data_IF_347365835510
#
_entry.id   IF_347365835510
#
_cell.length_a   1.000
_cell.length_b   1.000
_cell.length_c   1.000
_cell.angle_alpha   90.00
_cell.angle_beta   90.00
_cell.angle_gamma   90.00
#
_symmetry.space_group_name_H-M   'P 1'
#
loop_
_entity.id
_entity.type
_entity.pdbx_description
1 polymer ?
#
# COMPACT_ATOMS: atom_id res chain seq x y z
N UNK A 1 -38.14 -33.95 23.52
CA UNK A 1 -37.21 -33.36 24.11
C UNK A 1 -35.95 -32.79 23.43
N UNK A 2 -36.48 -31.86 22.32
CA UNK A 2 -35.05 -31.41 21.74
C UNK A 2 -34.21 -30.95 22.74
N UNK A 3 -33.11 -30.41 22.24
CA UNK A 3 -32.02 -29.97 23.25
C UNK A 3 -31.54 -28.91 22.40
N UNK A 4 -31.63 -27.29 23.00
CA UNK A 4 -31.06 -26.51 21.91
C UNK A 4 -29.81 -26.46 21.81
N UNK A 5 -29.25 -26.06 20.19
CA UNK A 5 -27.59 -26.23 20.89
C UNK A 5 -27.02 -25.24 20.87
N UNK A 6 -25.87 -25.55 21.70
CA UNK A 6 -25.26 -24.25 22.81
C UNK A 6 -24.38 -23.76 21.46
N UNK A 7 -25.46 -22.40 21.00
CA UNK A 7 -24.75 -21.65 20.40
C UNK A 7 -23.48 -21.35 20.69
N UNK A 8 -21.84 -21.81 19.67
CA UNK A 8 -20.47 -21.50 20.44
C UNK A 8 -20.36 -20.01 20.00
N UNK A 9 -20.25 -19.47 21.50
CA UNK A 9 -20.22 -18.03 21.13
C UNK A 9 -18.72 -17.67 20.18
N UNK A 10 -19.16 -16.93 18.92
CA UNK A 10 -17.76 -16.91 18.33
C UNK A 10 -16.74 -15.96 18.71
N UNK A 11 -15.31 -16.91 19.31
CA UNK A 11 -14.40 -16.16 19.52
C UNK A 11 -13.63 -14.78 19.03
N UNK A 12 -14.06 -13.91 19.87
CA UNK A 12 -13.37 -12.70 19.59
C UNK A 12 -12.03 -12.40 19.50
N UNK A 13 -11.60 -12.27 18.39
CA UNK A 13 -9.98 -12.08 17.90
C UNK A 13 -9.68 -11.11 17.86
N UNK A 14 -8.50 -10.44 18.78
CA UNK A 14 -7.97 -8.93 18.80
C UNK A 14 -7.32 -8.71 17.46
N UNK A 15 -7.60 -7.35 16.51
CA UNK A 15 -6.89 -7.22 15.09
C UNK A 15 -6.49 -5.62 15.23
N UNK A 16 -5.49 -5.87 14.67
CA UNK A 16 -5.12 -4.21 14.29
C UNK A 16 -5.42 -3.43 12.84
N UNK A 17 -6.15 -2.69 12.41
CA UNK A 17 -6.58 -2.01 11.35
C UNK A 17 -5.86 -0.76 11.18
N UNK A 18 -4.87 -0.33 10.14
CA UNK A 18 -4.93 1.17 10.19
C UNK A 18 -5.99 1.52 8.72
N UNK A 19 -6.70 2.29 9.05
CA UNK A 19 -7.59 3.39 8.12
C UNK A 19 -7.10 4.94 7.85
N UNK A 20 -6.49 5.09 6.61
CA UNK A 20 -5.69 6.60 6.71
C UNK A 20 -6.65 7.59 7.34
N UNK A 21 -6.07 8.71 7.86
CA UNK A 21 -7.04 9.56 8.41
C UNK A 21 -8.11 10.30 7.25
N UNK A 22 -7.51 10.54 6.13
CA UNK A 22 -8.80 10.94 5.00
C UNK A 22 -10.04 10.09 5.59
N UNK A 23 -10.00 8.82 5.51
CA UNK A 23 -11.34 8.22 5.53
C UNK A 23 -11.92 8.14 7.04
N UNK A 24 -11.16 9.17 7.83
CA UNK A 24 -12.23 9.64 9.33
C UNK A 24 -13.52 9.35 9.73
N UNK A 25 -14.04 10.20 8.68
CA UNK A 25 -15.56 10.34 8.67
C UNK A 25 -16.43 9.04 8.37
N UNK A 26 -15.99 8.36 7.95
CA UNK A 26 -16.69 6.69 7.24
C UNK A 26 -15.52 5.71 8.53
N UNK A 27 -15.33 6.13 8.82
CA UNK A 27 -14.22 5.14 9.95
C UNK A 27 -15.19 4.24 10.50
N UNK A 28 -16.24 4.46 11.30
CA UNK A 28 -17.54 3.48 12.15
C UNK A 28 -18.17 2.88 11.06
N UNK A 29 -18.29 3.45 9.95
CA UNK A 29 -19.08 2.51 9.07
C UNK A 29 -18.20 1.04 8.61
N UNK A 30 -16.70 1.75 8.65
CA UNK A 30 -15.70 0.82 8.02
C UNK A 30 -15.46 -0.46 9.22
N UNK A 31 -15.66 0.32 9.95
CA UNK A 31 -15.30 -1.06 11.52
C UNK A 31 -16.31 -1.92 11.20
N UNK A 32 -17.58 -1.29 11.14
CA UNK A 32 -18.84 -2.40 11.25
C UNK A 32 -19.03 -3.13 9.83
N UNK A 33 -18.52 -2.87 8.81
CA UNK A 33 -17.76 -3.37 7.69
C UNK A 33 -17.41 -4.75 7.96
N UNK A 34 -15.83 -4.49 8.44
CA UNK A 34 -15.07 -5.49 9.15
C UNK A 34 -15.54 -6.08 10.22
N UNK A 35 -16.51 -6.13 10.78
CA UNK A 35 -17.27 -6.73 11.90
C UNK A 35 -16.62 -7.04 13.01
N UNK A 36 -16.37 -5.66 13.58
CA UNK A 36 -15.52 -4.90 14.94
C UNK A 36 -17.28 -4.88 15.88
N UNK A 37 -17.05 -6.02 17.12
CA UNK A 37 -17.38 -5.97 17.66
C UNK A 37 -16.88 -4.50 19.04
N UNK A 38 -16.01 -4.69 19.02
CA UNK A 38 -15.53 -3.54 19.68
C UNK A 38 -14.57 -2.55 19.05
N UNK A 39 -14.10 -1.43 19.39
CA UNK A 39 -12.60 -0.77 18.82
C UNK A 39 -12.47 0.25 19.82
N UNK A 40 -11.07 0.52 19.70
CA UNK A 40 -10.15 1.73 20.32
C UNK A 40 -8.99 2.01 19.24
N UNK A 41 -9.48 3.50 19.27
CA UNK A 41 -7.96 4.38 18.12
C UNK A 41 -6.90 4.02 19.35
N UNK A 42 -5.61 3.72 18.09
CA UNK A 42 -4.61 3.95 18.73
C UNK A 42 -3.93 4.78 17.92
N UNK A 43 -3.05 5.72 18.41
CA UNK A 43 -2.11 6.56 17.31
C UNK A 43 -3.05 7.38 16.58
N UNK A 44 -2.44 7.51 15.18
CA UNK A 44 -3.21 8.83 14.73
C UNK A 44 -4.44 8.12 13.32
N UNK A 45 -3.68 6.69 12.89
CA UNK A 45 -5.17 6.03 12.09
C UNK A 45 -5.42 4.74 12.17
N UNK A 46 -4.85 4.44 13.47
CA UNK A 46 -5.07 2.71 13.61
C UNK A 46 -5.99 2.58 14.98
N UNK A 47 -6.72 1.33 14.39
CA UNK A 47 -8.08 0.96 15.39
C UNK A 47 -7.31 -0.31 15.47
N UNK A 48 -7.52 -0.24 16.98
CA UNK A 48 -7.18 -1.62 17.83
C UNK A 48 -9.14 -2.20 17.69
N UNK A 49 -9.27 -3.64 16.96
CA UNK A 49 -10.82 -4.27 17.24
C UNK A 49 -10.70 -5.46 18.08
N UNK A 50 -11.95 -5.78 18.32
CA UNK A 50 -12.31 -7.33 18.57
C UNK A 50 -13.21 -7.45 17.31
N UNK A 51 -12.84 -8.64 16.82
CA UNK A 51 -13.91 -9.16 15.33
C UNK A 51 -14.02 -10.90 15.68
N UNK A 52 -15.29 -11.18 15.29
CA UNK A 52 -15.28 -13.44 15.17
C UNK A 52 -14.95 -13.14 13.62
N UNK A 53 -15.20 -11.81 12.87
CA UNK A 53 -14.90 -12.77 11.40
C UNK A 53 -13.70 -11.80 10.51
N UNK A 54 -12.54 -11.74 11.24
CA UNK A 54 -11.31 -10.88 10.82
C UNK A 54 -11.01 -11.36 9.03
N UNK A 55 -11.60 -12.39 8.42
CA UNK A 55 -11.75 -12.67 7.16
C UNK A 55 -12.56 -11.23 6.46
N UNK A 56 -13.21 -10.46 7.27
CA UNK A 56 -13.75 -9.21 6.37
C UNK A 56 -12.58 -8.42 6.32
N UNK A 57 -11.75 -7.88 6.97
CA UNK A 57 -10.96 -7.21 7.03
C UNK A 57 -9.86 -6.99 5.85
N UNK A 58 -9.78 -8.42 5.60
CA UNK A 58 -8.85 -8.82 3.95
C UNK A 58 -9.76 -9.01 2.95
N UNK A 59 -11.13 -9.25 2.87
CA UNK A 59 -11.59 -9.95 1.42
C UNK A 59 -13.20 -9.08 1.52
N UNK A 60 -13.31 -8.55 2.73
CA UNK A 60 -14.59 -7.70 1.86
C UNK A 60 -14.69 -6.38 1.14
N UNK A 61 -15.50 -5.93 0.22
CA UNK A 61 -15.65 -4.63 -0.04
C UNK A 61 -14.80 -3.81 0.42
N UNK A 62 -14.98 -3.29 1.29
CA UNK A 62 -14.29 -2.58 2.25
C UNK A 62 -12.52 -2.89 2.14
N UNK A 63 -12.20 -3.51 2.21
CA UNK A 63 -11.09 -4.23 2.91
C UNK A 63 -10.06 -3.09 1.96
N UNK A 64 -10.03 -2.59 0.59
CA UNK A 64 -9.75 -1.09 0.15
C UNK A 64 -9.00 -0.05 1.06
N UNK A 65 -10.12 0.33 2.04
CA UNK A 65 -9.96 1.03 2.63
C UNK A 65 -9.02 1.13 4.19
N UNK A 66 -8.98 -0.11 4.28
CA UNK A 66 -7.59 -0.91 5.23
C UNK A 66 -6.20 -0.46 4.04
N UNK A 67 -5.48 0.24 4.52
CA UNK A 67 -4.26 0.39 4.36
C UNK A 67 -3.19 -0.45 5.27
N UNK A 68 -3.45 -0.98 5.70
CA UNK A 68 -2.61 -2.26 6.26
C UNK A 68 -4.04 -2.98 7.49
N UNK A 69 -3.50 -4.43 8.16
CA UNK A 69 -3.96 -4.95 8.97
C UNK A 69 -3.21 -5.84 9.53
N UNK A 70 -2.96 -6.87 10.93
CA UNK A 70 -2.04 -7.54 12.12
C UNK A 70 -3.09 -8.33 12.58
N UNK A 71 -3.45 -9.24 12.83
CA UNK A 71 -3.75 -10.04 14.04
C UNK A 71 -2.77 -9.95 15.34
N UNK A 72 -3.83 -9.52 16.51
CA UNK A 72 -2.63 -9.14 17.39
C UNK A 72 -2.15 -10.55 18.45
N UNK A 73 -1.43 -10.83 17.78
CA UNK A 73 -0.60 -11.93 19.02
C UNK A 73 -0.24 -11.55 20.37
N UNK A 74 -0.26 -9.92 20.45
CA UNK A 74 0.59 -9.80 21.80
C UNK A 74 0.27 -8.18 21.49
N UNK A 75 -0.26 -7.83 23.15
CA UNK A 75 -0.26 -6.31 23.38
C UNK A 75 -0.18 -6.21 24.74
N UNK A 76 1.16 -5.04 24.71
CA UNK A 76 2.09 -4.87 25.78
C UNK A 76 1.41 -3.01 25.89
N UNK A 77 0.20 -2.59 26.56
CA UNK A 77 -0.29 -1.45 27.11
C UNK A 77 0.55 -0.66 27.58
N UNK A 78 1.41 0.22 27.70
CA UNK A 78 2.60 1.25 28.33
C UNK A 78 2.76 2.36 27.91
N UNK A 79 3.17 3.22 28.61
CA UNK A 79 3.88 4.28 28.04
C UNK A 79 5.37 3.95 28.35
N UNK A 80 6.27 3.96 27.14
CA UNK A 80 7.29 3.50 26.81
C UNK A 80 8.28 4.03 27.02
N UNK A 81 8.20 5.66 26.74
CA UNK A 81 9.18 6.73 27.19
C UNK A 81 9.04 6.76 28.50
N UNK A 82 8.25 6.55 29.71
CA UNK A 82 8.18 6.56 30.27
C UNK A 82 8.81 5.16 31.75
N UNK A 83 9.20 4.01 31.09
CA UNK A 83 9.33 2.89 31.17
C UNK A 83 11.05 2.61 31.16
N UNK A 84 11.65 2.43 32.33
CA UNK A 84 13.16 2.38 32.54
C UNK A 84 13.37 0.72 31.88
N UNK A 85 14.61 0.93 31.20
CA UNK A 85 14.61 -0.51 30.02
C UNK A 85 13.62 -1.40 29.32
N UNK A 86 12.56 0.14 28.46
CA UNK A 86 11.72 -0.65 27.72
C UNK A 86 12.30 -1.52 26.81
N UNK A 87 13.14 -1.39 25.93
CA UNK A 87 14.31 -2.11 24.78
C UNK A 87 14.22 -3.11 25.49
N UNK A 88 15.16 -3.41 26.40
CA UNK A 88 15.66 -4.91 26.96
C UNK A 88 14.20 -5.86 27.15
N UNK A 89 13.16 -5.01 28.26
CA UNK A 89 12.30 -6.22 28.22
C UNK A 89 11.10 -6.61 27.18
N UNK A 90 10.87 -5.50 26.26
CA UNK A 90 10.26 -5.81 25.42
C UNK A 90 10.86 -6.86 24.20
N UNK A 91 12.19 -6.60 24.01
CA UNK A 91 13.39 -7.57 23.46
C UNK A 91 13.06 -9.00 23.80
N UNK A 92 13.37 -9.20 25.00
CA UNK A 92 13.08 -10.72 25.73
C UNK A 92 11.65 -11.04 25.71
N UNK A 93 10.41 -9.78 25.83
CA UNK A 93 9.30 -10.59 25.48
C UNK A 93 8.85 -11.05 24.16
N UNK A 94 9.35 -9.96 23.00
CA UNK A 94 9.56 -10.99 21.84
C UNK A 94 10.17 -12.01 21.66
N UNK A 95 11.46 -11.98 21.73
CA UNK A 95 11.87 -13.48 21.90
C UNK A 95 11.06 -15.08 22.53
N UNK A 96 10.78 -14.58 23.69
CA UNK A 96 10.10 -15.67 24.53
C UNK A 96 8.38 -16.19 23.57
N UNK A 97 8.06 -14.92 23.01
CA UNK A 97 6.66 -15.61 22.60
C UNK A 97 6.84 -15.82 21.15
N UNK A 98 7.53 -15.12 20.62
CA UNK A 98 7.88 -15.61 18.42
C UNK A 98 8.82 -16.11 18.35
N UNK A 99 10.19 -16.44 19.42
CA UNK A 99 11.33 -17.29 19.24
C UNK A 99 10.67 -18.41 18.42
N UNK A 100 9.76 -19.17 19.00
CA UNK A 100 9.81 -20.52 18.18
C UNK A 100 9.15 -20.80 17.28
N UNK A 101 8.33 -19.74 17.07
CA UNK A 101 7.33 -19.14 15.54
C UNK A 101 8.54 -19.63 14.18
N UNK A 102 9.51 -18.99 14.41
CA UNK A 102 10.57 -18.85 13.39
C UNK A 102 10.15 -17.55 12.49
N UNK A 103 9.90 -16.33 12.82
CA UNK A 103 9.42 -15.52 11.54
C UNK A 103 10.36 -15.24 10.59
N UNK A 104 10.25 -15.07 9.75
CA UNK A 104 11.19 -14.84 8.24
C UNK A 104 11.99 -13.91 8.78
N UNK A 105 11.23 -12.31 8.74
CA UNK A 105 11.55 -11.24 8.98
C UNK A 105 11.02 -10.49 10.67
N UNK A 106 11.87 -9.83 11.11
CA UNK A 106 11.58 -8.70 12.47
C UNK A 106 11.57 -7.08 11.64
N UNK A 107 10.29 -6.63 11.98
CA UNK A 107 9.91 -5.25 11.39
C UNK A 107 9.36 -4.36 12.11
N UNK A 108 9.87 -2.99 12.63
CA UNK A 108 8.92 -2.45 13.93
C UNK A 108 8.78 -1.11 13.46
N UNK A 109 7.76 -0.93 13.33
CA UNK A 109 7.33 0.47 13.13
C UNK A 109 6.19 1.63 14.47
N UNK A 110 6.30 2.83 14.00
CA UNK A 110 5.56 3.45 15.32
C UNK A 110 4.15 3.61 14.48
N UNK A 111 3.13 3.74 15.45
CA UNK A 111 1.65 4.47 15.74
C UNK A 111 1.28 5.59 15.16
N UNK A 112 2.60 6.20 14.87
CA UNK A 112 2.56 7.70 14.61
C UNK A 112 3.86 8.14 13.91
N UNK A 113 3.62 7.63 12.70
CA UNK A 113 4.60 7.53 11.40
C UNK A 113 4.87 8.98 10.91
N UNK A 114 3.69 9.74 10.48
CA UNK A 114 3.93 11.17 10.11
C UNK A 114 4.48 12.30 11.29
N UNK A 115 4.33 11.74 12.54
CA UNK A 115 4.50 13.04 13.33
C UNK A 115 6.02 13.46 13.27
N UNK A 116 5.99 14.87 13.67
CA UNK A 116 7.45 15.54 14.04
C UNK A 116 8.02 14.58 14.66
N UNK A 117 7.54 14.19 16.27
CA UNK A 117 8.48 13.85 17.03
C UNK A 117 9.30 12.46 16.72
N UNK A 118 10.51 12.51 16.64
CA UNK A 118 11.56 11.03 16.52
C UNK A 118 11.33 10.81 17.28
N UNK A 119 11.02 10.36 18.91
CA UNK A 119 11.27 9.88 19.49
C UNK A 119 10.87 8.17 19.64
N UNK A 120 9.58 8.34 19.19
CA UNK A 120 9.33 6.78 18.56
C UNK A 120 9.85 6.17 17.87
N UNK A 121 10.23 6.95 16.87
CA UNK A 121 11.02 6.13 15.72
C UNK A 121 12.20 5.60 16.17
N UNK A 122 13.19 6.50 16.81
CA UNK A 122 14.30 6.21 17.72
C UNK A 122 14.18 5.13 18.51
N UNK A 123 13.29 4.80 19.15
CA UNK A 123 12.95 3.67 19.67
C UNK A 123 11.81 2.21 19.08
N UNK A 124 11.52 2.68 17.77
CA UNK A 124 11.47 1.58 16.95
C UNK A 124 12.59 1.19 16.46
N UNK A 125 13.10 1.67 16.13
CA UNK A 125 14.90 1.54 15.34
C UNK A 125 15.79 0.62 16.22
N UNK A 126 15.80 1.03 17.64
CA UNK A 126 16.56 0.77 18.63
C UNK A 126 15.90 -0.20 19.18
N UNK A 127 14.81 -0.89 19.45
CA UNK A 127 14.31 -2.05 19.79
C UNK A 127 14.60 -3.39 18.75
N UNK A 128 14.23 -2.88 17.63
CA UNK A 128 14.89 -3.73 16.19
C UNK A 128 16.09 -4.09 16.43
N UNK A 129 17.12 -3.38 16.69
CA UNK A 129 17.94 -3.67 16.38
C UNK A 129 18.72 -4.38 17.90
N UNK A 130 18.09 -4.21 18.39
CA UNK A 130 18.06 -5.00 19.73
C UNK A 130 17.27 -6.76 19.98
N UNK A 131 16.27 -6.81 19.06
CA UNK A 131 15.56 -8.02 18.83
C UNK A 131 16.26 -8.92 18.13
N UNK A 132 17.13 -7.79 16.95
CA UNK A 132 17.97 -8.86 15.51
C UNK A 132 19.37 -9.36 16.22
N UNK A 133 19.63 -9.11 17.75
CA UNK A 133 21.03 -9.63 18.12
C UNK A 133 20.23 -11.28 18.70
N UNK A 134 18.93 -10.73 19.32
CA UNK A 134 18.69 -12.59 19.85
C UNK A 134 18.07 -12.98 19.70
N UNK A 135 17.41 -12.54 18.12
CA UNK A 135 16.63 -13.68 17.34
C UNK A 135 17.82 -14.89 16.76
N UNK A 136 17.76 -15.93 16.59
CA UNK A 136 18.27 -16.43 15.38
C UNK A 136 18.61 -15.80 14.04
N UNK A 137 19.56 -15.68 12.81
CA UNK A 137 19.50 -15.78 11.86
C UNK A 137 18.52 -15.41 10.94
N UNK A 138 17.80 -14.46 10.91
CA UNK A 138 16.24 -14.24 10.16
C UNK A 138 17.06 -14.59 8.50
N UNK A 139 16.24 -14.80 7.62
CA UNK A 139 16.47 -15.13 6.35
C UNK A 139 15.80 -14.02 5.56
N UNK A 140 15.16 -13.05 6.11
CA UNK A 140 14.86 -11.50 5.70
C UNK A 140 15.41 -10.45 6.64
N UNK A 141 16.34 -9.69 6.53
CA UNK A 141 16.66 -8.69 7.61
C UNK A 141 16.41 -6.97 6.50
N UNK A 142 16.24 -7.23 5.62
CA UNK A 142 15.43 -5.95 4.88
C UNK A 142 14.66 -5.83 4.29
N UNK A 143 13.46 -4.99 3.72
CA UNK A 143 12.49 -5.40 3.39
C UNK A 143 12.01 -6.17 1.92
N UNK A 144 13.23 -5.52 1.11
CA UNK A 144 13.50 -6.16 -0.36
C UNK A 144 13.71 -7.67 -0.33
N UNK A 145 14.36 -8.14 0.66
CA UNK A 145 14.52 -9.98 0.88
C UNK A 145 13.33 -10.59 1.70
N UNK A 146 11.78 -9.60 1.93
CA UNK A 146 10.93 -10.58 2.39
C UNK A 146 10.31 -11.28 1.16
N UNK A 147 10.02 -12.50 1.47
CA UNK A 147 8.88 -13.10 0.82
C UNK A 147 7.50 -12.91 1.53
N UNK A 148 6.74 -11.96 0.09
CA UNK A 148 5.65 -11.60 0.39
C UNK A 148 4.55 -12.84 1.06
N UNK A 149 4.68 -14.30 1.36
CA UNK A 149 3.84 -14.99 1.17
C UNK A 149 3.94 -15.91 3.19
N UNK A 150 5.57 -15.63 3.00
CA UNK A 150 5.87 -15.99 4.40
C UNK A 150 5.86 -15.19 5.58
N UNK A 151 5.70 -15.80 7.13
CA UNK A 151 5.23 -15.37 7.84
C UNK A 151 6.34 -14.35 8.80
N UNK A 152 6.15 -13.09 8.63
CA UNK A 152 6.63 -12.02 9.23
C UNK A 152 6.31 -10.99 10.53
N UNK A 153 7.19 -11.34 11.77
CA UNK A 153 7.02 -10.48 12.87
C UNK A 153 6.92 -9.16 12.52
N UNK A 154 5.39 -8.43 12.64
CA UNK A 154 5.21 -7.03 12.66
C UNK A 154 4.76 -6.23 14.16
N UNK A 155 5.70 -5.34 14.48
CA UNK A 155 5.54 -4.40 15.73
C UNK A 155 5.38 -2.96 15.31
N UNK A 156 4.49 -2.69 16.25
CA UNK A 156 4.17 -1.14 16.42
C UNK A 156 4.28 -0.82 17.81
N UNK A 157 4.92 0.60 17.68
CA UNK A 157 5.17 1.26 18.80
C UNK A 157 5.19 2.75 18.95
N UNK A 158 4.28 3.16 20.43
CA UNK A 158 3.96 4.00 20.46
C UNK A 158 3.52 4.42 21.62
N UNK A 159 3.02 5.91 22.33
CA UNK A 159 2.47 5.98 23.63
C UNK A 159 1.77 5.06 24.25
N UNK A 160 0.85 4.37 23.30
CA UNK A 160 0.10 3.38 23.74
C UNK A 160 0.65 2.22 24.25
N UNK A 161 2.12 1.74 23.78
CA UNK A 161 2.83 0.46 24.23
C UNK A 161 3.25 0.17 23.33
N UNK A 162 3.53 -1.14 23.21
CA UNK A 162 3.73 -2.36 22.06
C UNK A 162 2.84 -2.95 21.89
N UNK A 163 2.77 -3.12 20.25
CA UNK A 163 1.63 -4.22 19.34
C UNK A 163 2.37 -4.96 18.43
N UNK A 164 2.33 -6.23 18.68
CA UNK A 164 3.09 -7.21 17.71
C UNK A 164 1.90 -8.31 17.41
N UNK A 165 2.47 -8.95 15.83
CA UNK A 165 1.68 -10.10 15.68
C UNK A 165 2.42 -10.76 14.32
N UNK A 166 1.90 -11.79 13.73
CA UNK A 166 2.41 -12.40 12.72
C UNK A 166 1.65 -12.86 12.09
N UNK A 167 2.45 -12.39 10.42
CA UNK A 167 1.19 -12.22 9.69
C UNK A 167 2.40 -12.32 8.45
N UNK A 168 1.66 -13.00 6.56
CA UNK A 168 2.70 -12.32 5.74
C UNK A 168 2.66 -11.18 5.15
N UNK A 169 3.19 -10.79 4.51
CA UNK A 169 3.33 -8.78 3.53
C UNK A 169 2.00 -8.93 3.00
N UNK A 170 1.54 -9.56 2.27
CA UNK A 170 0.99 -10.07 1.49
C UNK A 170 -0.86 -9.96 2.34
N UNK A 171 -0.83 -10.52 3.28
CA UNK A 171 -2.18 -10.66 4.25
C UNK A 171 -2.11 -9.61 5.11
N UNK A 172 -1.14 -8.74 5.18
CA UNK A 172 -1.05 -7.57 6.13
C UNK A 172 -1.11 -6.62 5.47
N UNK A 173 -1.43 -6.30 3.90
CA UNK A 173 -1.50 -5.15 3.04
C UNK A 173 -0.12 -4.51 3.06
N UNK A 174 1.27 -5.10 3.13
CA UNK A 174 2.13 -4.08 2.83
C UNK A 174 3.49 -4.33 3.69
N UNK A 175 4.62 -4.34 3.18
CA UNK A 175 5.97 -4.97 3.60
C UNK A 175 6.58 -3.92 4.84
N UNK A 176 5.94 -3.59 4.94
CA UNK A 176 6.40 -2.45 6.87
C UNK A 176 5.81 -2.54 7.20
N UNK A 177 5.71 -3.07 8.82
CA UNK A 177 4.79 -2.36 9.61
C UNK A 177 4.04 -1.17 9.85
N UNK A 178 3.02 -1.55 9.74
CA UNK A 178 2.27 -0.13 9.58
C UNK A 178 1.62 0.17 8.13
N UNK A 179 2.57 -0.64 7.11
CA UNK A 179 2.27 -0.68 5.42
C UNK A 179 2.60 0.83 4.67
N UNK A 180 2.98 1.46 5.46
CA UNK A 180 3.89 2.57 4.56
C UNK A 180 5.08 2.63 4.33
N UNK A 181 6.02 3.15 3.00
CA UNK A 181 6.48 3.37 2.93
C UNK A 181 7.22 4.70 2.78
N UNK A 182 8.08 5.23 3.83
CA UNK A 182 8.91 6.64 3.90
C UNK A 182 9.03 7.23 2.80
N UNK A 183 9.11 8.06 1.94
CA UNK A 183 9.79 8.49 0.68
C UNK A 183 9.49 10.30 0.96
N UNK A 184 10.82 10.71 1.28
CA UNK A 184 11.16 11.97 1.15
C UNK A 184 10.62 12.94 0.09
N UNK A 185 9.90 13.80 0.12
CA UNK A 185 9.04 14.03 -0.88
C UNK A 185 9.99 15.84 -0.97
N UNK A 186 10.66 16.59 0.14
CA UNK A 186 11.86 17.65 -0.20
C UNK A 186 12.55 17.95 -0.40
N UNK A 187 13.10 16.50 -0.86
CA UNK A 187 14.60 16.50 -1.75
C UNK A 187 14.62 17.48 -3.07
N UNK A 188 15.52 18.24 -2.99
CA UNK A 188 15.49 19.26 -3.97
C UNK A 188 15.58 19.43 -5.88
N UNK A 189 15.79 17.96 -5.93
CA UNK A 189 15.44 17.66 -7.08
C UNK A 189 13.71 17.00 -7.32
N UNK A 190 13.07 16.97 -6.56
CA UNK A 190 11.88 16.43 -6.29
C UNK A 190 10.91 18.09 -7.24
N UNK A 191 10.34 17.44 -8.71
CA UNK A 191 9.58 18.18 -9.84
C UNK A 191 8.16 18.30 -8.97
N UNK A 192 7.41 17.09 -8.45
CA UNK A 192 6.20 17.42 -7.64
C UNK A 192 6.00 15.99 -6.63
N UNK A 193 5.29 16.19 -6.08
CA UNK A 193 4.85 14.87 -5.41
C UNK A 193 3.95 14.06 -5.20
N UNK A 194 3.69 13.87 -6.78
CA UNK A 194 3.58 12.56 -7.49
C UNK A 194 4.43 11.50 -7.72
N UNK A 195 5.93 11.52 -8.01
CA UNK A 195 6.86 11.13 -7.86
C UNK A 195 7.02 10.03 -6.82
N UNK A 196 6.48 10.61 -5.30
CA UNK A 196 6.36 9.84 -3.88
C UNK A 196 5.05 8.51 -4.54
N UNK A 197 3.96 8.58 -4.95
CA UNK A 197 3.17 8.13 -5.87
C UNK A 197 3.67 6.90 -6.07
N UNK A 198 4.20 6.61 -7.29
CA UNK A 198 5.10 5.79 -8.13
C UNK A 198 6.01 5.25 -7.10
N UNK A 199 6.56 6.09 -6.54
CA UNK A 199 8.00 5.23 -6.17
C UNK A 199 6.95 4.40 -4.90
N UNK A 200 6.23 4.82 -4.03
CA UNK A 200 5.39 3.86 -3.44
C UNK A 200 4.99 2.87 -3.67
N UNK A 201 4.08 3.05 -5.18
CA UNK A 201 3.24 2.10 -5.78
C UNK A 201 4.50 1.04 -6.37
N UNK A 202 5.29 1.21 -6.69
CA UNK A 202 6.15 0.13 -7.64
C UNK A 202 6.92 -0.19 -6.30
N UNK A 203 7.07 -0.17 -5.20
CA UNK A 203 7.27 -0.77 -4.01
C UNK A 203 6.08 -1.82 -3.51
N UNK A 204 5.03 -1.08 -3.45
CA UNK A 204 3.87 -1.96 -2.77
C UNK A 204 3.93 -3.51 -3.56
N UNK A 205 3.93 -2.68 -4.95
CA UNK A 205 3.42 -4.22 -5.87
C UNK A 205 4.70 -4.96 -6.15
N UNK A 206 5.76 -5.23 -5.51
CA UNK A 206 6.70 -6.15 -4.52
C UNK A 206 5.88 -7.64 -3.55
N UNK A 207 5.12 -7.29 -3.63
CA UNK A 207 4.18 -8.05 -2.75
C UNK A 207 3.60 -8.81 -3.49
N UNK A 208 3.02 -8.48 -4.68
CA UNK A 208 2.77 -9.36 -5.77
C UNK A 208 3.55 -10.25 -7.02
N UNK A 209 4.21 -9.25 -7.21
CA UNK A 209 5.36 -9.65 -8.63
C UNK A 209 6.60 -9.00 -8.50
N UNK A 210 7.71 -9.22 -8.81
CA UNK A 210 9.07 -9.02 -9.16
C UNK A 210 8.88 -8.13 -9.93
N UNK A 211 9.66 -6.27 -9.31
CA UNK A 211 9.86 -5.48 -10.35
C UNK A 211 10.08 -5.41 -11.54
N UNK A 212 10.33 -4.88 -12.43
CA UNK A 212 9.85 -4.35 -13.96
C UNK A 212 11.61 -3.90 -14.42
N UNK A 213 11.92 -5.07 -15.12
CA UNK A 213 13.55 -4.85 -15.62
C UNK A 213 13.82 -3.35 -15.47
N UNK A 214 14.86 -3.26 -15.69
CA UNK A 214 15.58 -1.44 -15.90
C UNK A 214 15.47 -1.78 -17.44
N UNK A 215 15.14 -0.24 -17.91
CA UNK A 215 15.40 -0.30 -19.61
C UNK A 215 13.62 -0.64 -19.85
N UNK A 216 12.55 -1.06 -18.92
CA UNK A 216 11.24 -1.22 -19.62
C UNK A 216 10.57 0.47 -19.73
N UNK A 217 9.82 -0.09 -20.80
CA UNK A 217 9.41 1.18 -21.55
C UNK A 217 7.63 1.08 -20.71
N UNK A 218 7.82 2.32 -20.21
CA UNK A 218 6.28 2.45 -19.87
C UNK A 218 5.64 3.87 -20.96
N UNK A 219 4.14 3.61 -20.77
CA UNK A 219 3.40 4.77 -21.58
C UNK A 219 2.88 5.36 -20.73
N UNK A 220 2.80 7.00 -20.05
CA UNK A 220 2.18 7.50 -19.02
C UNK A 220 1.07 8.67 -19.52
N UNK A 221 0.35 8.75 -19.13
CA UNK A 221 -0.67 9.53 -19.19
C UNK A 221 -1.01 10.13 -18.52
N UNK A 222 -1.33 11.91 -18.42
CA UNK A 222 -1.62 12.57 -17.48
C UNK A 222 -0.27 13.52 -16.68
N UNK A 223 0.91 13.02 -17.60
CA UNK A 223 2.51 13.30 -16.70
C UNK A 223 2.99 14.84 -16.06
N UNK A 224 2.23 15.69 -16.40
CA UNK A 224 2.54 17.08 -16.16
C UNK A 224 2.16 17.22 -14.80
N UNK A 225 2.92 17.48 -14.16
CA UNK A 225 4.40 18.37 -14.47
C UNK A 225 6.00 17.63 -14.61
N UNK A 226 5.03 15.98 -14.39
CA UNK A 226 6.77 15.17 -14.85
C UNK A 226 6.96 14.35 -13.42
N UNK A 227 6.65 14.48 -12.48
CA UNK A 227 6.79 13.91 -10.56
C UNK A 227 7.16 12.26 -11.21
N UNK A 228 6.13 12.09 -11.53
CA UNK A 228 6.20 10.44 -11.79
C UNK A 228 7.30 9.79 -12.89
N UNK A 229 7.31 10.81 -13.99
CA UNK A 229 7.82 10.64 -15.13
C UNK A 229 9.58 10.84 -14.00
N UNK A 230 9.89 11.88 -13.86
CA UNK A 230 10.99 12.00 -12.78
C UNK A 230 11.65 10.42 -12.20
N UNK A 231 10.85 10.44 -11.58
CA UNK A 231 11.02 9.05 -10.81
C UNK A 231 10.66 7.56 -11.62
N UNK A 232 9.99 7.57 -12.12
CA UNK A 232 10.68 6.33 -13.41
C UNK A 232 12.15 6.39 -14.46
N UNK A 233 12.32 7.59 -14.36
CA UNK A 233 13.74 8.09 -15.60
C UNK A 233 14.89 7.89 -13.89
N UNK A 234 14.50 7.87 -12.92
CA UNK A 234 15.60 7.75 -12.20
C UNK A 234 15.53 6.40 -11.76
N UNK A 235 14.84 5.37 -12.08
CA UNK A 235 14.98 4.01 -11.94
C UNK A 235 15.67 3.27 -13.06
N UNK A 236 16.25 4.09 -14.01
CA UNK A 236 16.83 3.89 -15.32
C UNK A 236 15.41 3.28 -16.35
N UNK A 237 14.37 3.52 -16.13
CA UNK A 237 13.03 2.91 -16.95
C UNK A 237 13.20 4.44 -18.47
N UNK A 238 12.51 3.73 -19.54
CA UNK A 238 12.30 4.92 -20.25
C UNK A 238 10.68 5.03 -20.69
N UNK A 239 9.94 6.12 -20.39
CA UNK A 239 9.25 6.91 -20.49
C UNK A 239 8.92 8.19 -22.09
N UNK A 240 7.38 7.06 -22.61
CA UNK A 240 6.87 8.20 -23.76
C UNK A 240 5.77 8.65 -22.09
N UNK A 241 5.59 10.03 -22.61
CA UNK A 241 5.14 11.08 -21.22
C UNK A 241 4.17 11.88 -22.34
N UNK A 242 2.62 11.77 -21.88
CA UNK A 242 1.73 12.11 -22.56
C UNK A 242 0.90 13.17 -21.73
N UNK A 243 0.98 14.53 -22.36
CA UNK A 243 0.17 15.37 -21.86
C UNK A 243 -0.21 16.72 -22.55
N UNK A 244 -1.45 17.55 -22.48
CA UNK A 244 -1.83 18.62 -22.89
C UNK A 244 -1.09 19.65 -22.30
N UNK A 245 0.08 19.80 -21.18
CA UNK A 245 0.36 21.17 -20.59
C UNK A 245 1.92 20.20 -20.74
N UNK A 246 2.94 21.42 -20.72
CA UNK A 246 4.30 21.16 -20.65
C UNK A 246 5.07 20.56 -19.31
N UNK A 247 5.75 19.40 -19.93
CA UNK A 247 6.33 19.19 -18.80
C UNK A 247 7.40 20.26 -17.43
N UNK A 248 7.87 20.15 -16.42
CA UNK A 248 9.16 20.68 -15.84
C UNK A 248 10.77 20.60 -16.61
N UNK A 249 10.82 21.75 -17.04
CA UNK A 249 12.05 22.03 -17.73
C UNK A 249 13.23 20.86 -16.87
N UNK A 250 13.24 20.87 -16.35
CA UNK A 250 14.50 19.77 -15.79
C UNK A 250 14.21 18.27 -15.85
N UNK A 251 13.03 18.15 -16.96
CA UNK A 251 13.14 17.01 -17.74
C UNK A 251 13.74 17.44 -19.35
N UNK A 252 13.40 18.51 -19.80
CA UNK A 252 14.34 18.63 -21.18
C UNK A 252 15.63 18.02 -21.32
N UNK A 253 15.67 17.09 -22.41
CA UNK A 253 16.82 16.25 -22.95
C UNK A 253 17.31 15.28 -22.02
N UNK A 254 16.13 14.76 -21.02
CA UNK A 254 16.52 13.43 -20.02
C UNK A 254 16.92 12.67 -21.04
N UNK A 255 17.96 11.66 -20.69
CA UNK A 255 17.68 10.11 -21.39
C UNK A 255 16.40 9.34 -20.91
N UNK A 256 15.77 8.51 -22.03
CA UNK A 256 14.61 7.25 -22.01
C UNK A 256 13.50 8.35 -22.06
N UNK A 257 13.12 9.47 -22.11
CA UNK A 257 12.25 10.51 -21.85
C UNK A 257 11.85 10.35 -23.48
N UNK A 258 10.89 10.62 -23.65
CA UNK A 258 9.87 10.95 -25.01
C UNK A 258 8.62 11.19 -24.72
N UNK A 259 8.52 13.05 -24.61
CA UNK A 259 7.24 13.50 -24.60
C UNK A 259 6.84 13.94 -25.43
N UNK A 260 5.15 13.78 -25.74
CA UNK A 260 4.06 14.10 -26.40
C UNK A 260 3.47 14.94 -26.03
N UNK A 261 3.52 16.64 -26.50
CA UNK A 261 2.48 17.42 -25.78
C UNK A 261 1.13 17.39 -26.77
N UNK A 262 0.14 16.34 -26.22
CA UNK A 262 -0.97 16.06 -27.35
C UNK A 262 -1.90 15.86 -25.76
N UNK A 263 -3.47 16.25 -26.32
CA UNK A 263 -4.36 15.15 -25.70
C UNK A 263 -4.70 13.79 -25.62
N UNK A 264 -4.36 12.92 -24.50
CA UNK A 264 -4.34 11.43 -24.10
C UNK A 264 -5.55 10.93 -25.14
N UNK A 265 -6.54 11.59 -25.55
CA UNK A 265 -7.71 11.07 -26.41
C UNK A 265 -7.08 10.68 -27.84
N UNK A 266 -6.61 11.69 -27.99
CA UNK A 266 -5.57 12.31 -30.04
C UNK A 266 -4.37 11.22 -30.36
N UNK A 267 -3.88 10.91 -28.82
CA UNK A 267 -2.29 10.32 -29.18
C UNK A 267 -2.72 8.71 -29.75
N UNK A 268 -1.93 8.46 -30.91
CA UNK A 268 -2.10 7.60 -31.30
C UNK A 268 -0.24 6.67 -30.91
N UNK A 269 0.03 5.57 -30.40
CA UNK A 269 0.98 5.21 -30.51
C UNK A 269 1.72 4.40 -32.02
N UNK A 270 3.32 4.66 -32.10
CA UNK A 270 3.64 4.74 -33.68
C UNK A 270 3.60 2.85 -33.95
N UNK A 271 2.68 2.67 -34.97
CA UNK A 271 2.97 0.90 -34.86
C UNK A 271 4.22 0.45 -35.09
N UNK A 272 3.88 -0.90 -34.84
CA UNK A 272 5.04 -1.40 -33.55
C UNK A 272 5.38 -1.40 -32.52
N UNK A 273 5.37 0.05 -31.99
CA UNK A 273 5.60 0.42 -30.62
C UNK A 273 4.84 -0.63 -29.49
N UNK A 274 5.30 -1.51 -28.46
CA UNK A 274 4.61 -1.69 -27.22
C UNK A 274 5.42 -1.09 -26.01
N UNK A 275 4.61 -1.18 -25.51
CA UNK A 275 4.61 -1.15 -23.69
C UNK A 275 5.23 -1.58 -22.64
N UNK A 276 6.07 -2.04 -21.66
CA UNK A 276 5.91 -3.02 -20.72
C UNK A 276 4.85 -2.64 -19.74
N UNK A 277 4.54 -1.42 -19.63
CA UNK A 277 3.82 -1.08 -18.53
C UNK A 277 3.23 0.30 -19.52
N UNK A 278 1.90 1.14 -18.47
CA UNK A 278 0.79 1.67 -18.46
C UNK A 278 0.66 2.48 -17.03
N UNK A 279 1.20 3.90 -17.09
CA UNK A 279 0.66 4.54 -16.10
C UNK A 279 -0.41 5.69 -16.62
N UNK A 280 -1.28 6.03 -15.78
CA UNK A 280 -2.28 6.80 -14.88
C UNK A 280 -2.90 7.76 -14.04
N UNK A 281 -2.56 8.53 -14.34
CA UNK A 281 -2.90 9.58 -13.32
C UNK A 281 -3.45 10.93 -13.77
N UNK A 282 -4.51 10.71 -14.61
CA UNK A 282 -5.32 11.99 -15.49
C UNK A 282 -6.44 12.37 -14.01
N UNK A 283 -6.14 13.96 -14.41
CA UNK A 283 -7.50 14.23 -13.74
C UNK A 283 -8.69 14.46 -14.76
N UNK A 284 -9.92 14.15 -13.89
CA UNK A 284 -11.04 13.67 -14.82
C UNK A 284 -11.97 12.65 -14.10
N UNK A 285 -13.40 12.70 -14.64
CA UNK A 285 -14.09 11.50 -14.91
C UNK A 285 -12.74 9.94 -14.81
N UNK A 286 -13.31 9.14 -13.76
CA UNK A 286 -12.04 8.07 -13.42
C UNK A 286 -12.67 6.82 -14.77
N UNK A 287 -13.69 6.88 -15.53
CA UNK A 287 -14.40 5.92 -16.37
C UNK A 287 -13.78 6.87 -17.53
N UNK A 288 -13.85 7.70 -17.74
CA UNK A 288 -13.33 8.41 -19.20
C UNK A 288 -11.28 8.45 -19.46
N UNK A 289 -11.24 7.84 -17.94
CA UNK A 289 -9.62 8.08 -17.91
C UNK A 289 -9.24 6.16 -17.71
N UNK A 290 -9.82 5.43 -17.81
CA UNK A 290 -9.83 3.89 -17.50
C UNK A 290 -10.25 3.58 -19.01
N UNK A 291 -11.24 4.16 -20.05
CA UNK A 291 -11.73 4.15 -21.61
C UNK A 291 -10.22 4.32 -22.38
N UNK A 292 -9.57 5.46 -21.71
CA UNK A 292 -7.90 5.89 -22.56
C UNK A 292 -7.43 4.60 -22.33
N UNK A 293 -6.84 3.60 -21.10
CA UNK A 293 -6.22 2.50 -20.71
C UNK A 293 -6.78 1.53 -21.27
N UNK A 294 -7.89 1.38 -21.40
CA UNK A 294 -8.51 0.69 -22.57
C UNK A 294 -7.90 0.52 -23.69
N UNK A 295 -8.31 1.61 -24.27
CA UNK A 295 -8.03 1.61 -25.79
C UNK A 295 -6.54 1.72 -25.96
N UNK A 296 -5.75 1.94 -25.04
CA UNK A 296 -4.05 2.41 -25.30
C UNK A 296 -3.49 0.70 -25.00
N UNK A 297 -4.56 0.39 -23.99
CA UNK A 297 -3.86 -1.45 -23.82
C UNK A 297 -3.37 -2.26 -24.72
N UNK A 298 -3.83 -2.15 -26.30
CA UNK A 298 -3.66 -3.16 -27.13
C UNK A 298 -2.34 -2.84 -27.69
N UNK A 299 -1.61 -1.79 -27.07
CA UNK A 299 0.18 -1.52 -27.16
C UNK A 299 0.91 -2.01 -25.94
N UNK A 300 -0.14 -2.22 -25.08
CA UNK A 300 0.70 -3.36 -23.91
C UNK A 300 1.11 -4.79 -24.43
N UNK A 301 2.65 -4.99 -23.84
CA UNK A 301 2.98 -6.55 -24.12
C UNK A 301 1.98 -7.59 -22.93
N UNK A 302 1.76 -8.71 -23.54
CA UNK A 302 1.19 -9.64 -22.54
C UNK A 302 1.93 -9.87 -20.59
N UNK A 303 1.00 -10.05 -20.01
CA UNK A 303 1.60 -9.69 -18.80
C UNK A 303 2.15 -8.16 -18.41
N UNK A 304 1.92 -7.15 -19.28
CA UNK A 304 2.11 -6.16 -18.97
C UNK A 304 1.32 -5.17 -17.83
N UNK A 305 1.91 -4.82 -16.76
CA UNK A 305 1.31 -3.86 -16.06
C UNK A 305 0.44 -2.96 -16.33
N UNK A 306 -0.34 -2.30 -15.78
CA UNK A 306 -1.02 -0.77 -15.86
C UNK A 306 -1.07 -0.31 -14.12
N UNK A 307 -0.21 0.69 -13.75
CA UNK A 307 -0.59 1.32 -12.59
C UNK A 307 -2.00 2.82 -12.82
N UNK A 308 -2.96 2.34 -12.34
CA UNK A 308 -4.33 3.42 -12.41
C UNK A 308 -4.54 3.94 -11.00
N UNK A 309 -4.84 5.30 -11.05
CA UNK A 309 -4.95 6.36 -10.62
C UNK A 309 -6.51 6.60 -10.37
N UNK A 310 -7.09 5.63 -9.29
CA UNK A 310 -8.55 6.09 -9.06
C UNK A 310 -9.01 6.94 -8.24
N UNK A 311 -9.47 8.22 -9.39
CA UNK A 311 -10.13 9.52 -8.76
C UNK A 311 -11.09 9.16 -7.79
N UNK A 312 -11.39 9.66 -6.67
CA UNK A 312 -12.85 9.51 -6.02
C UNK A 312 -13.02 11.15 -5.15
N UNK A 313 -14.15 11.65 -5.99
CA UNK A 313 -13.78 13.08 -5.81
C UNK A 313 -14.34 13.28 -4.52
N UNK A 314 -15.17 12.53 -3.69
CA UNK A 314 -15.53 12.54 -2.03
C UNK A 314 -15.90 11.36 -2.14
N UNK A 315 -15.64 11.52 -0.60
CA UNK A 315 -15.96 9.82 -0.10
C UNK A 315 -16.55 10.61 1.02
N UNK A 316 -17.94 10.70 1.17
CA UNK A 316 -19.39 10.72 2.43
C UNK A 316 -19.50 8.95 2.72
N UNK A 317 -19.57 8.21 2.35
CA UNK A 317 -20.24 6.67 2.54
C UNK A 317 -19.35 5.57 1.89
N UNK A 318 -19.19 4.21 2.13
CA UNK A 318 -18.24 3.16 1.97
C UNK A 318 -18.96 2.82 0.17
N UNK A 319 -20.57 2.61 0.25
CA UNK A 319 -20.98 2.29 -0.93
C UNK A 319 -20.50 2.95 -2.40
N UNK A 320 -20.61 4.36 -2.33
CA UNK A 320 -20.19 4.88 -3.62
C UNK A 320 -18.72 4.57 -4.63
N UNK A 321 -18.06 4.81 -3.57
CA UNK A 321 -16.52 4.07 -3.55
C UNK A 321 -16.04 2.88 -3.99
N UNK A 322 -17.69 1.61 -3.29
CA UNK A 322 -17.26 0.59 -4.10
C UNK A 322 -17.85 0.30 -5.52
N UNK A 323 -18.82 0.63 -5.45
CA UNK A 323 -19.45 1.12 -7.10
C UNK A 323 -18.69 1.48 -8.09
N UNK A 324 -17.79 2.55 -7.59
CA UNK A 324 -16.96 3.03 -8.93
C UNK A 324 -15.95 1.60 -9.21
N UNK A 325 -15.43 1.29 -8.24
CA UNK A 325 -14.52 0.21 -8.23
C UNK A 325 -14.73 -0.63 -9.15
N UNK A 326 -16.19 -1.83 -8.96
CA UNK A 326 -17.00 -3.01 -9.07
C UNK A 326 -16.72 -2.42 -10.96
N UNK A 327 -17.20 -0.68 -11.25
CA UNK A 327 -17.51 -0.42 -12.54
C UNK A 327 -16.27 -0.42 -13.42
N UNK A 328 -15.24 0.04 -12.89
CA UNK A 328 -13.96 0.39 -13.03
C UNK A 328 -13.05 -1.55 -13.95
N UNK A 329 -13.33 -2.22 -12.85
CA UNK A 329 -12.81 -3.31 -12.65
C UNK A 329 -13.16 -4.15 -13.53
N UNK A 330 -14.69 -3.96 -13.59
CA UNK A 330 -15.50 -4.55 -14.61
C UNK A 330 -15.16 -3.57 -16.26
N UNK A 331 -14.90 -2.85 -16.24
CA UNK A 331 -14.68 -2.63 -17.68
C UNK A 331 -13.11 -2.79 -17.99
N UNK A 332 -12.37 -2.89 -17.00
CA UNK A 332 -11.07 -3.55 -17.18
C UNK A 332 -10.87 -4.79 -17.59
N UNK A 333 -11.60 -5.48 -16.89
CA UNK A 333 -11.65 -6.90 -17.28
C UNK A 333 -12.52 -7.21 -18.45
N UNK A 334 -13.22 -7.23 -19.07
CA UNK A 334 -14.11 -7.40 -19.95
C UNK A 334 -12.64 -6.68 -21.21
N UNK A 335 -11.93 -5.67 -21.34
CA UNK A 335 -10.86 -5.40 -21.96
C UNK A 335 -9.72 -6.33 -21.90
N UNK A 336 -10.01 -7.45 -20.70
CA UNK A 336 -8.72 -8.28 -20.66
C UNK A 336 -7.42 -7.95 -20.10
N UNK A 337 -7.94 -6.83 -19.01
CA UNK A 337 -7.02 -6.28 -17.89
C UNK A 337 -7.43 -6.55 -16.29
N UNK A 338 -6.89 -7.78 -16.56
CA UNK A 338 -7.18 -8.51 -14.69
C UNK A 338 -6.65 -7.56 -13.48
N UNK A 339 -7.56 -7.21 -12.62
CA UNK A 339 -7.12 -6.95 -11.40
C UNK A 339 -6.07 -7.63 -10.48
N UNK A 340 -4.80 -7.05 -10.24
CA UNK A 340 -3.64 -7.78 -9.91
C UNK A 340 -3.90 -7.06 -8.40
N UNK A 341 -3.68 -6.24 -7.91
CA UNK A 341 -4.07 -5.55 -6.61
C UNK A 341 -4.98 -4.22 -6.19
N UNK A 342 -5.09 -3.63 -5.03
CA UNK A 342 -5.51 -2.24 -4.94
C UNK A 342 -5.38 -1.76 -3.68
N UNK A 343 -4.91 -0.37 -3.34
CA UNK A 343 -4.62 0.28 -2.11
C UNK A 343 -5.02 1.03 -1.80
N UNK A 344 -4.97 2.06 -1.07
CA UNK A 344 -4.62 3.69 -0.87
C UNK A 344 -3.59 3.74 -0.51
N UNK A 345 -2.34 4.11 -1.03
CA UNK A 345 -1.04 4.81 -1.06
C UNK A 345 -1.00 5.63 0.17
N UNK A 346 0.21 5.91 1.13
CA UNK A 346 0.30 6.98 1.31
C UNK A 346 0.22 8.28 1.50
N UNK A 347 0.68 8.18 -0.03
CA UNK A 347 0.22 9.82 -0.93
C UNK A 347 -0.48 9.77 -1.53
N UNK A 348 -1.57 8.85 -1.81
CA UNK A 348 -3.10 9.15 -2.31
C UNK A 348 -3.88 10.11 -1.18
N UNK A 349 -4.55 10.96 -1.86
CA UNK A 349 -5.76 11.90 -1.34
C UNK A 349 -7.28 11.01 -1.15
N UNK A 350 -8.27 11.97 -1.98
CA UNK A 350 -9.14 11.07 -2.46
C UNK A 350 -9.18 10.14 -3.77
N UNK A 351 -7.94 9.21 -3.80
CA UNK A 351 -7.93 8.71 -5.21
C UNK A 351 -7.04 6.88 -4.05
N UNK A 352 -7.45 5.35 -4.99
CA UNK A 352 -6.97 4.69 -4.81
C UNK A 352 -5.80 4.48 -6.17
N UNK A 353 -5.04 3.15 -5.71
CA UNK A 353 -4.04 3.00 -6.65
C UNK A 353 -4.76 1.19 -7.14
N UNK A 354 -4.82 1.43 -7.88
CA UNK A 354 -4.94 0.23 -8.94
C UNK A 354 -3.83 -0.79 -9.46
N UNK A 355 -3.69 -1.73 -9.39
CA UNK A 355 -2.59 -2.52 -10.61
C UNK A 355 -3.56 -3.63 -11.05
N UNK A 356 -3.37 -3.24 -12.67
CA UNK A 356 -3.54 -4.31 -13.70
C UNK A 356 -2.64 -5.19 -14.50
N UNK A 357 -2.79 -5.99 -14.94
CA UNK A 357 -2.04 -6.93 -15.83
C UNK A 357 -2.97 -7.34 -17.11
N UNK A 358 -2.25 -6.80 -18.25
CA UNK A 358 -2.69 -7.50 -19.46
C UNK A 358 -3.27 -9.04 -19.87
N UNK A 359 -3.99 -9.70 -19.45
CA UNK A 359 -4.08 -11.28 -19.29
C UNK A 359 -2.71 -11.68 -20.62
N UNK A 360 -2.45 -12.93 -20.56
CA UNK A 360 -2.28 -13.35 -21.00
C UNK A 360 -2.70 -14.60 -21.55
N UNK A 361 -2.70 -14.75 -23.15
CA UNK A 361 -4.01 -15.70 -23.94
C UNK A 361 -3.31 -16.67 -24.32
#
# INVERSE_FOLDING_TARGET
>A
MTNPAKNESATLKPWLVRIPEIFEGIAPELLQRFGADSSTRLGQDYYLIKTATPEKIQHSEAAKFARWNLPMDHTWPCNAQKMDGFIEKAAQTLLKKFGERKPQGIFIGTLQPTSPDKYYKGLASNLRGRVLQLFPKLAANTVEEQDATAETLFCLVGKEGLFCGMQSPRASNGLYAGGSKYIDQDAPDTISRAGAKIAEALHYLLIYRPPLKEGSHWLELGACPGGMTSELLARGQRVTAIDRAPLDKRLDGRPGLKFVLEDVAAFQPRTGTTYDALLCDMNGPPEESIEQVIRLSHSLKQGGLVVFTLKVPRIENVDEPCELFRLIVSMSKAAGLRLLAQTHLTYNRHEFTLFLEKSRD
#
